data_IF_450315011323
#
_entry.id   IF_450315011323
#
_cell.length_a   1.000
_cell.length_b   1.000
_cell.length_c   1.000
_cell.angle_alpha   90.00
_cell.angle_beta   90.00
_cell.angle_gamma   90.00
#
_symmetry.space_group_name_H-M   'P 1'
#
loop_
_entity.id
_entity.type
_entity.pdbx_description
1 polymer ?
#
# COMPACT_ATOMS: atom_id res chain seq x y z
N UNK A 1 22.76 -28.88 28.80
CA UNK A 1 22.11 -28.28 27.75
C UNK A 1 23.09 -27.31 26.96
N UNK A 2 23.69 -27.35 26.29
CA UNK A 2 24.79 -26.15 25.84
C UNK A 2 23.83 -25.01 24.88
N UNK A 3 23.91 -23.80 25.48
CA UNK A 3 23.79 -22.63 24.45
C UNK A 3 24.56 -22.82 23.23
N UNK A 4 24.07 -22.97 22.31
CA UNK A 4 24.28 -22.84 20.90
C UNK A 4 24.15 -20.88 20.82
N UNK A 5 25.30 -20.39 20.99
CA UNK A 5 25.82 -19.34 20.19
C UNK A 5 25.80 -19.54 19.10
N UNK A 6 25.29 -17.77 18.52
CA UNK A 6 24.67 -17.90 16.82
C UNK A 6 26.60 -16.98 16.24
N UNK A 7 27.18 -17.72 15.80
CA UNK A 7 28.24 -17.39 15.29
C UNK A 7 28.27 -17.11 14.29
N UNK A 8 28.53 -15.62 13.81
CA UNK A 8 28.13 -15.02 13.09
C UNK A 8 29.23 -15.47 11.55
N UNK A 9 29.05 -15.69 10.70
CA UNK A 9 30.02 -16.25 9.51
C UNK A 9 30.91 -15.46 9.22
N UNK A 10 32.08 -15.87 8.95
CA UNK A 10 33.45 -15.67 8.25
C UNK A 10 33.33 -14.80 7.37
N UNK A 11 33.94 -13.63 7.04
CA UNK A 11 33.36 -12.50 5.93
C UNK A 11 33.94 -13.22 4.31
N UNK A 12 34.80 -14.52 4.11
CA UNK A 12 35.25 -15.21 3.33
C UNK A 12 33.68 -15.84 3.06
N UNK A 13 32.90 -16.55 4.27
CA UNK A 13 31.80 -17.22 4.21
C UNK A 13 30.68 -16.46 3.70
N UNK A 14 30.55 -15.18 3.92
CA UNK A 14 29.45 -14.55 3.83
C UNK A 14 29.68 -14.19 2.44
N UNK A 15 30.66 -13.81 1.63
CA UNK A 15 31.12 -13.85 0.44
C UNK A 15 30.93 -14.73 -0.38
N UNK A 16 31.17 -16.14 -0.40
CA UNK A 16 30.73 -17.07 -0.39
C UNK A 16 29.28 -17.27 -0.86
N UNK A 17 28.90 -16.87 0.38
CA UNK A 17 27.02 -17.14 0.39
C UNK A 17 26.29 -16.19 -0.51
N UNK A 18 26.91 -14.95 -0.45
CA UNK A 18 26.24 -13.95 -1.76
C UNK A 18 26.26 -14.22 -3.08
N UNK A 19 27.48 -15.06 -3.31
CA UNK A 19 28.00 -15.30 -5.14
C UNK A 19 26.82 -16.62 -5.21
N UNK A 20 27.04 -17.58 -3.94
CA UNK A 20 25.91 -18.95 -4.26
C UNK A 20 24.30 -18.45 -4.39
N UNK A 21 24.16 -17.87 -3.51
CA UNK A 21 22.43 -16.84 -3.52
C UNK A 21 22.05 -16.62 -4.86
N UNK A 22 22.88 -15.40 -5.20
CA UNK A 22 23.22 -14.74 -6.53
C UNK A 22 22.80 -16.26 -7.61
N UNK A 23 23.37 -16.96 -7.58
CA UNK A 23 23.75 -18.39 -8.75
C UNK A 23 22.37 -18.62 -8.52
N UNK A 24 22.17 -19.09 -7.58
CA UNK A 24 20.76 -19.94 -7.43
C UNK A 24 19.47 -19.31 -7.85
N UNK A 25 19.29 -18.04 -7.37
CA UNK A 25 18.23 -17.09 -7.53
C UNK A 25 18.30 -16.41 -8.84
N UNK A 26 19.48 -16.59 -9.59
CA UNK A 26 19.58 -15.60 -10.80
C UNK A 26 19.42 -14.38 -10.32
N UNK A 27 19.87 -13.51 -9.46
CA UNK A 27 19.93 -12.05 -8.97
C UNK A 27 21.42 -11.66 -9.05
N UNK A 28 21.77 -10.29 -8.73
CA UNK A 28 22.73 -9.83 -8.02
C UNK A 28 23.45 -10.26 -6.46
N UNK A 29 24.45 -10.01 -6.47
CA UNK A 29 24.87 -9.84 -5.01
C UNK A 29 23.92 -8.50 -4.03
N UNK A 30 23.52 -7.84 -4.41
CA UNK A 30 22.97 -6.77 -3.61
C UNK A 30 21.68 -7.26 -3.17
N UNK A 31 20.88 -7.84 -3.83
CA UNK A 31 19.92 -8.74 -3.38
C UNK A 31 19.93 -9.92 -2.76
N UNK A 32 21.35 -10.53 -3.18
CA UNK A 32 21.99 -11.43 -1.95
C UNK A 32 21.64 -11.31 -0.49
N UNK A 33 22.99 -9.97 -0.25
CA UNK A 33 23.00 -9.55 0.91
C UNK A 33 21.99 -8.82 1.51
N UNK A 34 20.67 -8.64 0.71
CA UNK A 34 19.50 -8.15 1.43
C UNK A 34 18.67 -9.32 1.80
N UNK A 35 18.90 -10.48 1.60
CA UNK A 35 18.30 -11.75 1.72
C UNK A 35 19.03 -12.29 3.05
N UNK A 36 20.33 -12.73 2.62
CA UNK A 36 21.38 -13.41 3.94
C UNK A 36 21.65 -12.85 5.04
N UNK A 37 21.46 -11.39 5.11
CA UNK A 37 21.81 -10.54 6.42
C UNK A 37 20.32 -10.96 7.57
N UNK A 38 18.84 -11.23 6.52
CA UNK A 38 17.39 -11.24 7.18
C UNK A 38 17.81 -12.66 7.87
N UNK A 39 18.27 -13.57 7.16
CA UNK A 39 18.18 -14.95 7.40
C UNK A 39 19.29 -15.73 8.25
N UNK A 40 19.77 -15.11 9.62
CA UNK A 40 21.51 -15.45 10.33
C UNK A 40 22.48 -15.86 8.58
N UNK A 41 22.25 -15.53 7.98
CA UNK A 41 23.01 -15.66 6.71
C UNK A 41 23.14 -17.86 6.59
N UNK A 42 21.71 -18.21 6.56
CA UNK A 42 21.02 -19.71 6.35
C UNK A 42 20.65 -19.26 4.59
N UNK A 43 22.28 -19.51 3.42
CA UNK A 43 21.68 -19.91 1.96
C UNK A 43 20.57 -20.50 1.99
N UNK A 44 20.08 -21.47 2.57
CA UNK A 44 19.32 -22.59 2.16
C UNK A 44 17.55 -22.10 2.49
N UNK A 45 17.59 -21.04 3.50
CA UNK A 45 16.72 -21.24 4.30
C UNK A 45 15.92 -19.27 3.35
N UNK A 46 16.92 -18.81 3.01
CA UNK A 46 17.20 -17.82 2.17
C UNK A 46 16.78 -17.39 0.83
N UNK A 47 17.49 -18.87 0.05
CA UNK A 47 17.13 -19.31 -1.53
C UNK A 47 15.65 -19.95 -1.25
N UNK A 48 15.26 -20.29 -0.72
CA UNK A 48 14.12 -21.47 -0.01
C UNK A 48 12.88 -20.22 -0.32
N UNK A 49 13.45 -19.11 0.12
CA UNK A 49 12.29 -17.93 0.57
C UNK A 49 11.62 -17.60 -0.78
N UNK A 50 13.09 -17.04 -1.04
CA UNK A 50 13.09 -16.47 -2.11
C UNK A 50 12.73 -17.22 -3.76
N UNK A 51 12.63 -18.04 -3.71
CA UNK A 51 12.09 -19.55 -4.72
C UNK A 51 10.87 -19.62 -4.68
N UNK A 52 10.32 -19.73 -3.52
CA UNK A 52 8.41 -19.64 -3.25
C UNK A 52 7.77 -18.76 -3.53
N UNK A 53 8.30 -17.05 -3.24
CA UNK A 53 7.77 -15.85 -3.31
C UNK A 53 8.08 -15.86 -5.27
N UNK A 54 9.04 -16.09 -5.80
CA UNK A 54 9.02 -16.18 -7.49
C UNK A 54 8.08 -17.06 -7.99
N UNK A 55 8.15 -18.61 -7.57
CA UNK A 55 6.91 -19.54 -7.93
C UNK A 55 5.50 -19.41 -7.63
N UNK A 56 5.47 -18.33 -6.24
CA UNK A 56 4.41 -18.03 -5.95
C UNK A 56 3.45 -16.96 -7.09
N UNK A 57 4.64 -15.88 -7.45
CA UNK A 57 4.33 -14.78 -8.84
C UNK A 57 4.36 -15.91 -10.30
N UNK A 58 5.16 -16.66 -10.38
CA UNK A 58 5.50 -17.05 -11.32
C UNK A 58 4.16 -17.80 -11.90
N UNK A 59 3.77 -19.30 -10.96
CA UNK A 59 2.46 -20.00 -11.02
C UNK A 59 1.35 -18.92 -11.15
N UNK A 60 1.03 -17.93 -10.31
CA UNK A 60 0.28 -16.97 -10.57
C UNK A 60 0.04 -16.21 -12.04
N UNK A 61 1.47 -16.30 -13.01
CA UNK A 61 0.97 -15.59 -14.13
C UNK A 61 1.18 -16.45 -15.04
N UNK A 62 1.61 -17.78 -15.19
CA UNK A 62 1.38 -19.10 -15.73
C UNK A 62 -0.56 -19.35 -15.63
N UNK A 63 -0.82 -19.20 -14.46
CA UNK A 63 -2.20 -19.73 -13.84
C UNK A 63 -3.20 -18.91 -14.64
N UNK A 64 -2.93 -17.74 -15.03
CA UNK A 64 -3.62 -16.95 -15.28
C UNK A 64 -3.50 -16.23 -16.77
N UNK A 65 -2.48 -16.55 -17.53
CA UNK A 65 -2.33 -16.22 -18.94
C UNK A 65 -2.41 -17.48 -19.52
N UNK A 66 -2.35 -18.58 -19.61
CA UNK A 66 -2.17 -19.63 -20.31
C UNK A 66 -3.95 -20.07 -20.75
N UNK A 67 -4.84 -19.86 -19.85
CA UNK A 67 -6.41 -19.95 -19.84
C UNK A 67 -7.10 -18.52 -20.56
N UNK A 68 -6.14 -17.46 -20.64
CA UNK A 68 -6.35 -15.89 -21.03
C UNK A 68 -6.34 -15.61 -22.27
N UNK A 69 -4.60 -16.14 -22.93
CA UNK A 69 -4.10 -16.60 -24.29
C UNK A 69 -5.44 -17.32 -24.87
N UNK A 70 -5.59 -18.48 -24.62
CA UNK A 70 -6.37 -19.90 -25.30
C UNK A 70 -8.14 -19.13 -25.36
N UNK A 71 -8.38 -18.13 -24.24
CA UNK A 71 -9.65 -17.26 -24.60
C UNK A 71 -9.44 -16.39 -25.51
N UNK A 72 -8.13 -15.62 -25.69
CA UNK A 72 -8.00 -14.63 -26.91
C UNK A 72 -7.78 -15.17 -28.26
N UNK A 73 -7.10 -16.42 -28.30
CA UNK A 73 -7.21 -17.55 -29.78
C UNK A 73 -8.50 -18.09 -29.94
N UNK A 74 -9.22 -17.96 -28.90
CA UNK A 74 -10.60 -18.88 -29.15
C UNK A 74 -12.12 -17.78 -29.67
N UNK A 75 -11.20 -16.39 -29.68
CA UNK A 75 -12.35 -15.56 -30.12
C UNK A 75 -12.16 -15.01 -31.30
N UNK A 76 -11.08 -15.43 -31.65
CA UNK A 76 -10.97 -14.86 -33.21
C UNK A 76 -11.72 -16.28 -34.52
N UNK A 77 -12.01 -17.12 -33.97
CA UNK A 77 -13.03 -18.25 -34.52
C UNK A 77 -14.28 -18.13 -34.07
N UNK A 78 -15.33 -18.05 -35.13
CA UNK A 78 -16.85 -18.83 -35.20
C UNK A 78 -17.90 -18.12 -33.87
N UNK A 79 -19.01 -17.21 -34.29
CA UNK A 79 -20.37 -17.69 -34.69
C UNK A 79 -20.43 -19.53 -34.83
N UNK A 80 -21.78 -19.61 -34.18
CA UNK A 80 -22.91 -20.62 -34.32
C UNK A 80 -21.94 -22.01 -33.19
N UNK A 81 -22.88 -22.14 -31.87
CA UNK A 81 -23.85 -23.09 -31.63
C UNK A 81 -24.14 -23.13 -30.42
N UNK A 82 -25.41 -23.13 -30.03
CA UNK A 82 -26.14 -23.38 -28.93
C UNK A 82 -26.16 -24.64 -28.30
N UNK A 83 -26.34 -25.17 -27.10
CA UNK A 83 -26.79 -26.25 -26.50
C UNK A 83 -25.38 -27.17 -25.57
N UNK A 84 -26.03 -27.43 -24.53
CA UNK A 84 -25.10 -28.47 -23.57
C UNK A 84 -23.92 -28.30 -23.14
N UNK A 85 -24.08 -27.92 -21.63
CA UNK A 85 -23.74 -28.67 -20.89
C UNK A 85 -23.51 -28.44 -19.54
N UNK A 86 -24.46 -28.73 -18.06
CA UNK A 86 -24.56 -28.49 -17.04
C UNK A 86 -23.38 -29.18 -16.37
N UNK A 87 -23.00 -28.06 -15.33
CA UNK A 87 -22.20 -28.76 -13.78
C UNK A 87 -20.82 -28.81 -13.65
N UNK A 88 -19.82 -27.88 -13.05
CA UNK A 88 -19.13 -27.57 -12.19
C UNK A 88 -18.75 -26.48 -11.27
N UNK A 89 -19.66 -25.94 -10.38
CA UNK A 89 -18.42 -24.36 -10.27
C UNK A 89 -18.98 -24.56 -8.29
N UNK A 90 -17.59 -25.02 -7.73
CA UNK A 90 -17.58 -24.53 -6.70
C UNK A 90 -18.10 -23.08 -6.12
N UNK A 91 -18.60 -22.57 -5.15
CA UNK A 91 -19.30 -21.23 -4.51
C UNK A 91 -17.94 -19.82 -4.82
N UNK A 92 -17.56 -20.14 -5.88
CA UNK A 92 -17.07 -18.60 -5.58
C UNK A 92 -17.76 -17.42 -5.72
N UNK A 93 -17.31 -16.78 -3.86
CA UNK A 93 -17.92 -15.59 -3.37
C UNK A 93 -17.78 -14.47 -4.60
N UNK A 94 -18.76 -14.43 -5.65
CA UNK A 94 -19.05 -13.05 -6.41
C UNK A 94 -18.87 -11.96 -5.91
N UNK A 95 -17.93 -11.14 -5.51
CA UNK A 95 -17.98 -9.62 -4.99
C UNK A 95 -19.17 -9.13 -5.32
N UNK A 96 -19.74 -8.80 -4.39
CA UNK A 96 -20.92 -7.87 -4.53
C UNK A 96 -20.50 -6.74 -5.22
N UNK A 97 -20.92 -5.81 -6.60
CA UNK A 97 -19.85 -5.90 -7.68
C UNK A 97 -19.62 -4.80 -7.70
N UNK A 98 -20.42 -3.45 -6.84
CA UNK A 98 -20.05 -2.31 -6.77
C UNK A 98 -19.26 -1.14 -5.68
N UNK A 99 -19.04 -1.89 -5.20
CA UNK A 99 -17.89 -1.62 -3.90
C UNK A 99 -16.54 -1.59 -4.01
N UNK A 100 -16.05 -0.45 -3.62
CA UNK A 100 -14.56 -0.65 -3.88
C UNK A 100 -14.16 0.92 -2.54
N UNK A 101 -13.27 -0.09 -1.68
CA UNK A 101 -12.35 0.58 -0.26
C UNK A 101 -11.35 0.98 -0.60
N UNK A 102 -10.95 2.31 0.33
CA UNK A 102 -9.79 2.75 0.25
C UNK A 102 -9.19 3.00 1.65
N UNK A 103 -8.07 3.04 2.20
CA UNK A 103 -7.65 3.31 3.70
C UNK A 103 -6.07 3.63 2.80
N UNK A 104 -5.81 5.14 4.22
CA UNK A 104 -4.67 6.34 3.79
C UNK A 104 -4.17 6.59 5.37
N UNK A 105 -3.14 5.73 6.07
CA UNK A 105 -2.74 6.03 7.00
C UNK A 105 -0.70 6.02 6.50
N UNK A 106 -0.33 7.49 7.55
CA UNK A 106 0.62 8.23 8.18
C UNK A 106 0.83 7.02 9.13
N UNK A 107 2.33 5.72 8.84
CA UNK A 107 2.13 5.11 10.05
C UNK A 107 2.79 5.17 11.38
N UNK A 108 3.55 6.42 11.01
CA UNK A 108 4.45 7.33 11.94
C UNK A 108 5.74 6.31 12.07
N UNK A 109 6.35 5.16 11.50
CA UNK A 109 7.25 4.46 11.64
C UNK A 109 8.65 4.92 11.71
N UNK A 110 9.03 5.54 12.04
CA UNK A 110 9.99 6.80 12.10
C UNK A 110 10.16 6.96 13.74
N UNK A 111 9.40 7.32 14.37
CA UNK A 111 8.98 7.18 16.02
C UNK A 111 9.41 5.92 16.43
N UNK A 112 10.69 6.05 17.20
CA UNK A 112 11.71 5.04 17.53
C UNK A 112 11.07 4.01 19.16
N UNK A 113 9.95 4.89 19.09
CA UNK A 113 9.16 4.46 20.60
C UNK A 113 7.66 3.99 19.72
N UNK A 114 7.89 3.25 18.69
CA UNK A 114 7.29 2.66 18.03
C UNK A 114 7.23 1.53 18.80
N UNK A 115 6.81 0.44 19.80
CA UNK A 115 6.84 -0.74 19.49
C UNK A 115 6.15 -1.83 18.31
N UNK A 116 7.05 -3.16 18.74
CA UNK A 116 6.23 -3.86 17.57
C UNK A 116 4.86 -4.06 17.98
N UNK A 117 4.49 -4.01 19.02
CA UNK A 117 3.21 -4.13 19.39
C UNK A 117 1.86 -2.95 18.66
N UNK A 118 2.94 -1.82 18.67
CA UNK A 118 1.80 -0.73 18.00
C UNK A 118 1.98 -1.07 16.56
N UNK A 119 2.87 -1.57 15.75
CA UNK A 119 2.84 -1.84 13.90
C UNK A 119 1.76 -3.07 14.10
N UNK A 120 2.22 -3.97 15.26
CA UNK A 120 0.94 -5.27 14.98
C UNK A 120 0.01 -4.77 15.05
N UNK A 121 -0.83 -3.52 16.24
CA UNK A 121 -2.14 -3.20 16.04
C UNK A 121 -2.42 -2.61 14.56
N UNK A 122 -1.08 -1.84 14.08
CA UNK A 122 -1.75 -1.43 12.64
C UNK A 122 -2.33 -2.36 11.87
N UNK A 123 -1.52 -3.52 12.04
CA UNK A 123 -1.42 -4.47 10.36
C UNK A 123 -3.04 -5.19 10.80
N UNK A 124 -3.14 -5.58 12.49
CA UNK A 124 -4.64 -5.92 12.56
C UNK A 124 -5.58 -5.02 12.40
N UNK A 125 -5.78 -3.96 12.10
CA UNK A 125 -6.24 -2.95 11.78
C UNK A 125 -6.81 -2.89 10.38
N UNK A 126 -5.94 -3.31 9.51
CA UNK A 126 -6.26 -3.01 8.47
C UNK A 126 -6.64 -4.58 7.91
N UNK A 127 -6.54 -5.90 7.94
CA UNK A 127 -7.23 -6.79 8.36
C UNK A 127 -8.76 -6.61 8.78
N UNK A 128 -9.11 -6.07 10.06
CA UNK A 128 -10.37 -6.22 10.39
C UNK A 128 -11.47 -5.41 9.34
N UNK A 129 -10.40 -4.26 8.93
CA UNK A 129 -11.12 -2.97 8.06
C UNK A 129 -11.49 -3.74 6.79
N UNK A 130 -10.49 -4.49 6.58
CA UNK A 130 -10.41 -5.65 5.45
C UNK A 130 -10.47 -4.19 3.66
N UNK A 131 -9.60 -3.09 3.95
CA UNK A 131 -10.10 -2.14 2.35
C UNK A 131 -9.56 -3.11 1.05
N UNK A 132 -9.47 -2.70 -0.12
CA UNK A 132 -9.62 -3.15 -0.99
C UNK A 132 -7.98 -2.91 -1.35
N UNK A 133 -7.38 -1.23 -1.22
CA UNK A 133 -6.02 -0.76 -1.31
C UNK A 133 -5.91 -0.04 0.18
N UNK A 134 -4.71 -0.01 0.50
CA UNK A 134 -4.32 0.49 1.71
C UNK A 134 -2.99 1.42 1.27
N UNK A 135 -3.00 2.76 1.48
CA UNK A 135 -1.95 3.72 1.38
C UNK A 135 -1.09 3.85 2.55
N UNK A 136 0.22 3.41 2.79
CA UNK A 136 0.74 3.83 3.85
C UNK A 136 1.89 4.46 3.95
N UNK A 137 2.44 5.53 4.76
CA UNK A 137 3.17 6.12 4.64
C UNK A 137 4.12 6.24 5.91
N UNK A 138 5.07 6.57 5.74
CA UNK A 138 6.43 6.86 6.92
C UNK A 138 6.50 5.22 7.31
N UNK A 139 6.66 4.32 6.33
CA UNK A 139 7.14 2.94 6.29
C UNK A 139 8.69 2.77 6.07
N UNK A 140 9.24 1.64 7.06
CA UNK A 140 10.47 1.51 6.96
C UNK A 140 10.62 0.24 6.55
N UNK A 141 12.24 -0.43 6.23
CA UNK A 141 12.29 -1.77 5.73
C UNK A 141 11.76 -3.16 6.94
N UNK A 142 12.11 -2.52 8.36
CA UNK A 142 11.77 -3.48 9.44
C UNK A 142 9.94 -3.38 9.48
N UNK A 143 9.33 -2.43 8.97
CA UNK A 143 8.28 -2.55 9.33
C UNK A 143 7.40 -3.10 8.15
N UNK A 144 8.27 -3.83 7.06
CA UNK A 144 8.13 -4.46 5.78
C UNK A 144 7.63 -5.76 6.06
N UNK A 145 9.03 -6.07 6.78
CA UNK A 145 8.98 -7.38 7.57
C UNK A 145 7.95 -7.73 8.28
N UNK A 146 7.49 -6.92 9.43
CA UNK A 146 5.89 -6.84 10.09
C UNK A 146 4.71 -7.09 9.51
N UNK A 147 4.70 -6.08 8.01
CA UNK A 147 3.49 -6.46 7.00
C UNK A 147 3.64 -7.49 6.32
N UNK A 148 4.18 -7.84 6.05
CA UNK A 148 4.57 -9.35 5.55
C UNK A 148 4.17 -10.23 6.10
N UNK A 149 4.47 -10.39 7.24
CA UNK A 149 4.42 -11.66 8.13
C UNK A 149 2.88 -12.01 8.66
N UNK A 150 2.13 -10.54 8.64
CA UNK A 150 1.66 -10.06 9.19
C UNK A 150 -0.09 -10.18 8.73
N UNK A 151 0.42 -9.84 7.10
CA UNK A 151 -0.71 -9.74 6.07
C UNK A 151 -0.27 -10.01 4.63
N UNK A 152 0.55 -10.84 4.41
CA UNK A 152 1.45 -11.54 3.00
C UNK A 152 0.54 -11.99 2.62
N UNK A 153 -0.72 -12.83 3.03
CA UNK A 153 -1.98 -14.16 2.57
C UNK A 153 -3.04 -13.10 1.88
N UNK A 154 -3.48 -11.47 3.03
CA UNK A 154 -4.18 -11.10 2.43
C UNK A 154 -4.37 -9.82 1.48
N UNK A 155 -2.62 -9.18 1.80
CA UNK A 155 -2.57 -8.25 0.82
C UNK A 155 -1.15 -8.39 -0.11
N UNK A 156 -1.36 -7.71 -1.70
CA UNK A 156 -0.33 -7.68 -2.22
C UNK A 156 0.49 -6.55 -1.78
N UNK A 157 2.33 -6.29 -1.21
CA UNK A 157 2.45 -5.66 -0.70
C UNK A 157 3.57 -4.57 -1.92
N UNK A 158 3.00 -3.74 -1.89
CA UNK A 158 3.83 -2.91 -3.13
C UNK A 158 4.85 -1.77 -2.49
N UNK A 159 5.64 -1.66 -2.94
CA UNK A 159 7.11 -1.43 -1.63
C UNK A 159 7.87 0.15 -2.75
N UNK A 160 7.44 1.24 -2.21
CA UNK A 160 7.66 2.24 -3.45
C UNK A 160 9.56 2.29 -3.79
N UNK A 161 10.38 2.77 -2.36
CA UNK A 161 11.44 2.71 -2.64
C UNK A 161 12.12 1.81 -0.62
N UNK A 162 12.94 0.90 -1.42
CA UNK A 162 13.49 0.36 -0.19
C UNK A 162 14.78 0.88 0.86
N UNK A 163 15.36 1.78 -0.55
CA UNK A 163 16.26 2.49 -0.32
C UNK A 163 16.65 3.61 0.97
N UNK A 164 15.53 4.48 0.64
CA UNK A 164 15.35 5.39 1.35
C UNK A 164 14.91 4.97 3.12
N UNK A 165 15.48 6.02 3.90
CA UNK A 165 15.16 5.37 5.48
C UNK A 165 13.70 5.43 5.76
N UNK A 166 12.86 5.71 5.05
CA UNK A 166 11.38 5.53 4.91
C UNK A 166 10.78 6.10 3.85
N UNK A 167 10.17 5.62 3.49
CA UNK A 167 8.81 5.44 1.61
C UNK A 167 7.48 5.22 2.30
N UNK A 168 6.87 5.25 1.11
CA UNK A 168 5.15 4.82 0.91
C UNK A 168 5.32 3.53 0.49
N UNK A 169 4.58 2.40 0.81
CA UNK A 169 3.77 1.35 0.64
C UNK A 169 2.30 1.14 0.00
N UNK A 170 1.99 0.62 -0.68
CA UNK A 170 0.42 0.58 -1.50
C UNK A 170 0.24 -1.29 -1.03
N UNK A 171 -0.61 -1.18 -0.28
CA UNK A 171 -1.23 -3.00 -0.27
C UNK A 171 -2.31 -2.97 -0.54
N UNK A 172 -2.91 -4.06 -1.61
CA UNK A 172 -3.76 -4.43 -2.69
C UNK A 172 -4.46 -5.47 -2.51
N UNK A 173 -5.32 -5.92 -2.78
CA UNK A 173 -6.43 -7.16 -2.31
C UNK A 173 -5.68 -8.18 -3.31
N UNK A 174 -5.40 -9.00 -3.14
CA UNK A 174 -4.64 -9.95 -4.09
C UNK A 174 -5.30 -10.79 -5.51
N UNK A 175 -6.79 -10.98 -5.51
CA UNK A 175 -7.24 -10.69 -6.94
C UNK A 175 -7.57 -9.86 -7.77
N UNK A 176 -6.95 -8.35 -7.06
CA UNK A 176 -6.77 -7.44 -7.91
C UNK A 176 -5.73 -7.19 -8.70
N UNK A 177 -5.36 -7.52 -10.26
CA UNK A 177 -4.56 -7.86 -10.99
C UNK A 177 -3.90 -6.72 -11.00
N UNK A 178 -2.33 -6.30 -11.05
CA UNK A 178 -1.18 -5.61 -10.79
C UNK A 178 -0.72 -5.73 -12.27
N UNK A 179 -1.22 -4.37 -12.92
CA UNK A 179 -0.80 -4.06 -14.53
C UNK A 179 1.16 -3.46 -14.35
N UNK A 180 0.64 -2.43 -13.58
CA UNK A 180 2.33 -1.75 -13.61
C UNK A 180 2.45 -1.09 -12.13
N UNK A 181 4.00 -0.87 -11.77
CA UNK A 181 3.99 -0.17 -10.48
C UNK A 181 5.52 0.49 -10.48
N UNK A 182 5.21 1.77 -10.59
CA UNK A 182 6.23 2.99 -10.81
C UNK A 182 6.37 3.64 -9.77
N UNK A 183 7.92 4.41 -9.51
CA UNK A 183 7.78 5.43 -8.46
C UNK A 183 8.66 6.23 -9.28
N UNK A 184 7.94 8.12 -9.16
CA UNK A 184 8.84 9.35 -9.21
C UNK A 184 9.03 10.05 -8.16
N UNK A 185 10.45 10.43 -7.98
CA UNK A 185 10.97 11.16 -7.22
C UNK A 185 10.36 12.94 -7.05
N UNK A 186 10.15 13.50 -6.25
CA UNK A 186 9.91 14.93 -6.65
C UNK A 186 11.56 15.42 -6.67
N UNK A 187 11.47 16.21 -7.75
CA UNK A 187 13.14 16.53 -7.88
C UNK A 187 13.29 18.03 -6.81
N UNK A 188 12.49 18.30 -6.38
CA UNK A 188 12.66 19.75 -5.00
C UNK A 188 12.39 18.90 -3.83
N UNK A 189 12.32 17.65 -3.57
CA UNK A 189 12.41 17.18 -2.43
C UNK A 189 13.37 17.15 -1.33
N UNK A 190 13.51 17.25 -0.18
CA UNK A 190 14.63 17.23 0.63
C UNK A 190 14.26 16.26 1.77
N UNK A 191 13.45 15.71 1.63
CA UNK A 191 13.13 14.53 2.58
C UNK A 191 12.70 13.21 1.81
N UNK A 192 13.13 12.72 0.61
CA UNK A 192 13.45 11.74 -0.31
C UNK A 192 12.02 11.53 -0.25
N UNK A 193 11.04 12.59 -0.94
CA UNK A 193 9.26 11.83 -0.78
C UNK A 193 9.50 11.69 -2.74
N UNK A 194 8.22 10.80 -2.66
CA UNK A 194 7.97 10.12 -4.13
C UNK A 194 6.38 10.17 -4.56
N UNK A 195 6.01 10.37 -5.77
CA UNK A 195 4.76 9.17 -6.26
C UNK A 195 4.78 7.95 -6.28
N UNK A 196 4.49 7.41 -5.59
CA UNK A 196 3.71 5.70 -5.90
C UNK A 196 2.61 5.73 -6.59
N UNK A 197 3.20 5.12 -8.06
CA UNK A 197 2.17 5.14 -8.92
C UNK A 197 2.15 3.46 -9.43
N UNK A 198 0.57 3.16 -9.08
CA UNK A 198 -0.02 1.79 -9.27
C UNK A 198 -1.28 1.41 -10.06
N UNK A 199 -0.73 0.84 -11.12
CA UNK A 199 -2.13 0.62 -12.10
C UNK A 199 -2.41 -0.87 -12.00
N UNK A 200 -4.20 -0.90 -11.97
CA UNK A 200 -4.55 -2.01 -11.41
C UNK A 200 -6.16 -2.17 -12.42
N UNK A 201 -7.03 -3.20 -11.90
CA UNK A 201 -8.07 -3.08 -12.51
C UNK A 201 -8.79 -3.45 -11.24
N UNK A 202 -10.82 -3.21 -11.26
CA UNK A 202 -11.14 -3.49 -10.36
C UNK A 202 -12.76 -2.88 -11.47
N UNK A 203 -13.22 -3.87 -10.67
CA UNK A 203 -15.13 -4.44 -11.62
C UNK A 203 -14.43 -3.95 -12.96
N UNK A 204 -13.83 -4.66 -13.96
CA UNK A 204 -14.05 -4.41 -14.95
C UNK A 204 -13.19 -3.16 -15.73
N UNK A 205 -13.12 -1.94 -14.73
CA UNK A 205 -12.22 -0.99 -14.95
C UNK A 205 -10.90 -0.34 -14.75
N UNK A 206 -10.36 0.28 -15.57
CA UNK A 206 -8.68 0.52 -15.00
C UNK A 206 -8.79 1.38 -13.64
N UNK A 207 -8.21 0.56 -13.01
CA UNK A 207 -7.90 1.69 -11.77
C UNK A 207 -6.15 2.28 -11.87
N UNK A 208 -6.06 3.52 -11.49
CA UNK A 208 -4.71 4.35 -11.47
C UNK A 208 -4.49 4.67 -10.09
N UNK A 209 -4.19 4.17 -9.39
CA UNK A 209 -3.53 4.74 -7.57
C UNK A 209 -2.36 5.74 -7.65
N UNK A 210 -2.48 6.58 -7.15
CA UNK A 210 -0.98 7.36 -6.81
C UNK A 210 -0.94 7.90 -5.09
N UNK A 211 -0.51 7.05 -4.84
CA UNK A 211 0.14 7.52 -2.81
C UNK A 211 1.26 8.34 -3.00
N UNK A 212 1.45 9.61 -2.28
CA UNK A 212 2.25 9.85 -2.22
C UNK A 212 2.41 10.20 -0.11
N UNK A 213 3.96 10.84 -0.23
CA UNK A 213 3.99 11.75 1.55
C UNK A 213 4.72 12.89 0.84
N UNK A 214 3.44 14.02 1.06
CA UNK A 214 4.22 15.43 0.46
C UNK A 214 5.34 15.86 1.39
N UNK A 215 6.23 16.79 0.98
CA UNK A 215 6.90 17.65 2.26
C UNK A 215 6.70 18.22 3.34
N UNK A 216 6.94 17.66 4.58
CA UNK A 216 6.32 17.94 5.64
C UNK A 216 6.80 19.36 5.94
N UNK A 217 6.36 19.88 7.81
CA UNK A 217 6.44 20.95 8.35
C UNK A 217 6.22 22.28 7.62
N UNK A 218 5.80 23.48 7.70
CA UNK A 218 4.94 24.15 7.59
C UNK A 218 5.98 25.37 6.40
N UNK A 219 7.65 25.13 6.99
CA UNK A 219 8.25 26.10 6.03
C UNK A 219 9.04 25.06 4.57
N UNK A 220 8.24 24.02 4.16
CA UNK A 220 8.69 23.56 3.50
C UNK A 220 6.96 23.81 2.36
N UNK A 221 6.41 25.08 2.64
CA UNK A 221 4.77 25.49 1.35
C UNK A 221 5.26 25.61 0.00
N UNK A 222 6.10 25.85 -0.55
CA UNK A 222 6.64 26.01 -1.84
C UNK A 222 7.12 24.98 -2.00
N UNK A 223 7.80 24.06 -1.64
CA UNK A 223 8.04 22.31 -2.29
C UNK A 223 6.87 21.82 -2.23
N UNK A 224 5.99 21.80 -0.85
CA UNK A 224 4.65 21.22 -1.45
C UNK A 224 3.87 21.32 -2.56
N UNK A 225 3.77 22.75 -2.73
CA UNK A 225 2.75 23.07 -3.41
C UNK A 225 3.50 22.91 -4.33
N UNK A 226 4.35 22.84 -5.22
CA UNK A 226 4.94 22.44 -6.43
C UNK A 226 4.85 21.09 -6.87
N UNK A 227 4.65 19.85 -5.75
CA UNK A 227 4.38 18.32 -5.50
C UNK A 227 3.06 18.20 -5.91
N UNK A 228 2.21 19.04 -5.51
CA UNK A 228 0.75 18.97 -5.73
C UNK A 228 0.49 19.67 -6.96
N UNK A 229 1.53 20.45 -7.78
CA UNK A 229 1.27 20.36 -8.81
C UNK A 229 1.83 19.52 -10.01
N UNK A 230 2.85 18.87 -9.52
CA UNK A 230 3.64 17.78 -10.01
C UNK A 230 2.31 16.40 -10.05
N UNK A 231 1.51 16.20 -8.82
CA UNK A 231 0.21 15.59 -8.79
C UNK A 231 -0.46 15.68 -9.85
N UNK A 232 -0.96 16.29 -9.79
CA UNK A 232 -1.94 17.11 -10.74
C UNK A 232 -2.07 17.16 -12.47
N UNK A 233 -0.36 17.23 -12.76
CA UNK A 233 -0.10 16.83 -14.04
C UNK A 233 -0.20 15.71 -14.33
N UNK A 234 0.41 14.62 -12.66
CA UNK A 234 0.30 13.19 -13.63
C UNK A 234 -1.65 12.86 -13.18
N UNK A 235 -2.30 13.27 -12.84
CA UNK A 235 -3.71 13.21 -12.91
C UNK A 235 -4.61 13.33 -13.97
N UNK A 236 -3.95 14.56 -14.76
CA UNK A 236 -4.75 14.88 -15.93
C UNK A 236 -4.02 14.33 -17.01
N UNK A 237 -2.74 13.80 -16.78
CA UNK A 237 -2.02 13.02 -17.91
C UNK A 237 -2.67 11.61 -17.67
N UNK A 238 -3.44 10.83 -16.45
CA UNK A 238 -3.99 9.70 -16.51
C UNK A 238 -5.58 9.96 -17.05
N UNK A 239 -6.17 10.98 -17.21
CA UNK A 239 -7.34 11.13 -17.12
C UNK A 239 -7.94 10.72 -18.82
N UNK A 240 -8.39 9.73 -18.98
CA UNK A 240 -8.74 9.02 -20.65
C UNK A 240 -10.34 9.23 -20.18
N UNK A 241 -10.96 9.75 -19.53
CA UNK A 241 -12.72 10.44 -19.78
C UNK A 241 -13.14 8.32 -19.29
N UNK A 242 -12.16 7.83 -18.75
CA UNK A 242 -13.05 6.20 -18.62
C UNK A 242 -12.63 5.78 -16.82
N UNK A 243 -11.07 5.68 -16.92
CA UNK A 243 -10.65 5.43 -15.84
C UNK A 243 -10.98 5.73 -14.06
N UNK A 244 -10.60 5.27 -13.40
CA UNK A 244 -10.87 5.15 -12.32
C UNK A 244 -9.07 6.29 -11.52
N UNK A 245 -9.34 6.90 -11.22
CA UNK A 245 -8.19 7.91 -10.88
C UNK A 245 -8.56 8.10 -9.17
N UNK A 246 -7.45 7.59 -8.10
CA UNK A 246 -7.41 7.65 -6.90
C UNK A 246 -6.51 8.29 -6.78
N UNK A 247 -5.98 9.48 -5.63
CA UNK A 247 -5.15 9.95 -5.11
C UNK A 247 -4.99 10.58 -4.05
N UNK A 248 -3.94 10.56 -3.27
CA UNK A 248 -3.83 10.74 -1.46
C UNK A 248 -2.53 10.21 -1.12
N UNK A 249 -2.79 10.13 0.24
CA UNK A 249 -1.84 9.59 1.26
C UNK A 249 -1.79 11.06 2.43
N UNK A 250 -0.43 11.21 3.24
CA UNK A 250 -0.42 11.88 4.05
C UNK A 250 0.30 13.30 2.73
N UNK A 251 -0.86 14.43 2.72
CA UNK A 251 -0.38 15.46 1.78
C UNK A 251 0.28 16.77 2.84
N UNK A 252 0.59 16.34 3.68
CA UNK A 252 1.02 17.63 4.94
C UNK A 252 0.47 19.15 4.57
N UNK A 253 -0.68 19.07 4.14
CA UNK A 253 -1.09 20.01 3.40
C UNK A 253 -2.43 20.99 3.42
N UNK A 254 -2.16 22.44 4.09
CA UNK A 254 -3.50 22.74 4.32
C UNK A 254 -4.24 23.28 3.56
N UNK A 255 -5.29 24.09 3.55
CA UNK A 255 -6.56 23.97 3.08
C UNK A 255 -6.45 25.15 1.76
N UNK A 256 -5.36 25.68 1.98
CA UNK A 256 -4.79 26.99 1.03
C UNK A 256 -4.19 26.34 -0.01
N UNK A 257 -3.31 25.18 0.66
CA UNK A 257 -2.07 24.90 -0.50
C UNK A 257 -2.75 23.56 -1.33
N UNK A 258 -4.28 23.40 -0.99
CA UNK A 258 -4.61 21.83 -2.14
C UNK A 258 -5.31 23.34 -3.55
N UNK A 259 -5.44 24.25 -2.89
CA UNK A 259 -5.85 25.06 -4.46
C UNK A 259 -7.58 23.92 -4.97
N UNK A 260 -7.28 24.71 -6.58
CA UNK A 260 -8.80 24.29 -7.31
C UNK A 260 -7.94 22.64 -8.00
N UNK A 261 -8.46 21.58 -7.47
CA UNK A 261 -8.65 20.04 -7.95
C UNK A 261 -8.54 20.25 -9.88
N UNK A 262 -7.80 19.15 -9.93
CA UNK A 262 -8.13 19.22 -11.66
C UNK A 262 -9.33 18.71 -11.67
N UNK A 263 -10.12 19.42 -13.30
CA UNK A 263 -11.69 19.22 -13.42
C UNK A 263 -11.96 17.48 -13.10
N UNK A 264 -13.55 17.00 -13.13
CA UNK A 264 -13.75 16.06 -12.35
C UNK A 264 -13.26 15.32 -11.32
N UNK A 265 -12.31 15.81 -10.47
CA UNK A 265 -11.59 15.77 -9.40
C UNK A 265 -12.68 15.95 -8.43
N UNK A 266 -12.85 14.92 -6.93
CA UNK A 266 -13.68 15.34 -5.96
C UNK A 266 -12.52 15.00 -4.78
N UNK A 267 -12.30 15.84 -3.39
CA UNK A 267 -12.51 15.83 -2.07
C UNK A 267 -13.28 14.98 -1.50
N UNK A 268 -12.85 13.59 -0.80
CA UNK A 268 -13.70 12.59 -0.72
C UNK A 268 -14.49 12.91 0.64
N UNK A 269 -13.63 13.34 1.68
CA UNK A 269 -13.65 14.02 2.75
C UNK A 269 -15.14 14.74 2.31
N UNK A 270 -15.18 15.94 1.86
CA UNK A 270 -15.60 17.02 1.06
C UNK A 270 -17.35 16.42 0.47
N UNK A 271 -16.78 15.69 -0.52
CA UNK A 271 -17.91 14.93 -1.07
C UNK A 271 -18.67 13.87 -0.14
N UNK A 272 -18.13 13.44 0.94
CA UNK A 272 -19.09 12.81 2.07
C UNK A 272 -19.73 13.48 2.94
N UNK A 273 -20.15 14.70 3.00
CA UNK A 273 -20.60 15.79 3.47
C UNK A 273 -19.61 16.69 4.72
N UNK A 274 -18.71 16.75 4.49
CA UNK A 274 -17.88 17.65 5.52
C UNK A 274 -18.22 17.76 7.09
N UNK A 275 -18.21 16.19 7.29
CA UNK A 275 -18.86 15.94 9.08
C UNK A 275 -17.35 16.54 9.95
N UNK A 276 -17.51 17.37 10.56
CA UNK A 276 -16.33 17.88 11.54
C UNK A 276 -15.95 17.00 12.67
N UNK A 277 -16.38 15.80 12.59
CA UNK A 277 -16.35 14.97 13.68
C UNK A 277 -14.56 14.07 12.50
N UNK A 278 -14.65 14.14 11.38
CA UNK A 278 -13.98 13.50 11.13
C UNK A 278 -12.73 14.76 10.05
N UNK A 279 -12.97 15.88 10.25
CA UNK A 279 -11.83 16.91 9.52
C UNK A 279 -10.34 16.75 10.03
N UNK A 280 -9.82 16.70 11.21
CA UNK A 280 -8.79 16.47 11.44
C UNK A 280 -7.81 14.82 11.55
N UNK A 281 -7.28 14.49 10.70
CA UNK A 281 -6.35 13.23 10.76
C UNK A 281 -5.08 13.56 11.61
N UNK A 282 -4.58 14.56 11.76
CA UNK A 282 -3.85 14.91 12.73
C UNK A 282 -4.56 15.92 13.74
N UNK A 283 -4.39 15.51 14.73
CA UNK A 283 -4.72 16.71 16.43
C UNK A 283 -4.30 16.14 17.28
N UNK A 284 -3.29 16.60 17.92
CA UNK A 284 -2.53 16.87 19.12
C UNK A 284 -3.41 17.08 19.87
N UNK A 285 -4.59 17.73 20.26
CA UNK A 285 -5.67 17.56 21.65
C UNK A 285 -6.30 16.37 21.62
N UNK A 286 -6.03 15.62 20.84
CA UNK A 286 -6.44 13.77 20.86
C UNK A 286 -5.79 13.11 20.67
N UNK A 287 -4.33 13.52 20.39
CA UNK A 287 -3.62 11.88 19.97
C UNK A 287 -2.48 12.73 20.95
N UNK A 288 -1.69 11.97 21.94
CA UNK A 288 -0.64 12.09 22.35
C UNK A 288 0.73 11.44 22.48
N UNK A 289 0.52 10.74 21.25
CA UNK A 289 1.94 10.10 20.77
C UNK A 289 3.01 11.17 20.35
N UNK A 290 2.72 12.18 20.60
CA UNK A 290 4.21 13.20 20.10
C UNK A 290 3.29 14.50 21.47
N UNK A 291 4.57 14.54 22.18
CA UNK A 291 4.59 15.62 22.90
C UNK A 291 4.69 16.87 22.34
N UNK A 292 4.46 17.20 21.05
CA UNK A 292 4.06 18.66 20.12
C UNK A 292 3.01 19.57 20.68
N UNK A 293 3.32 20.97 20.38
CA UNK A 293 2.09 21.66 20.86
C UNK A 293 0.54 21.84 20.24
N UNK A 294 0.05 22.27 20.49
CA UNK A 294 -1.49 22.09 20.25
C UNK A 294 -1.53 22.61 18.76
N UNK A 295 -2.14 21.23 17.91
CA UNK A 295 -2.05 21.72 16.46
C UNK A 295 -3.21 20.54 15.70
N UNK A 296 -4.17 21.08 14.97
CA UNK A 296 -4.97 20.07 14.41
C UNK A 296 -5.17 20.27 12.69
N UNK A 297 -4.63 19.05 11.91
CA UNK A 297 -4.51 19.54 10.97
C UNK A 297 -5.67 18.32 9.80
N UNK A 298 -6.00 18.65 8.74
CA UNK A 298 -6.36 17.48 7.45
C UNK A 298 -4.94 17.42 6.49
N UNK A 299 -4.03 16.60 7.25
CA UNK A 299 -2.76 16.07 6.18
C UNK A 299 -3.26 15.24 5.64
N UNK A 300 -3.89 14.13 5.83
CA UNK A 300 -4.33 12.90 5.16
C UNK A 300 -5.51 13.20 4.38
N UNK A 301 -5.27 13.42 2.75
CA UNK A 301 -6.65 13.71 2.15
C UNK A 301 -6.69 12.12 0.94
N UNK A 302 -7.81 12.33 0.36
CA UNK A 302 -8.08 10.99 -1.03
C UNK A 302 -9.00 12.17 -1.77
N UNK A 303 -8.54 12.40 -3.13
CA UNK A 303 -9.00 12.67 -4.34
C UNK A 303 -9.41 11.56 -5.24
N UNK A 304 -10.39 11.69 -5.75
CA UNK A 304 -10.92 10.67 -7.12
C UNK A 304 -11.38 11.61 -8.33
N UNK A 305 -11.74 10.99 -9.01
CA UNK A 305 -11.70 11.89 -10.40
C UNK A 305 -13.72 11.17 -10.93
N UNK A 306 -14.33 9.75 -10.02
CA UNK A 306 -15.39 9.18 -10.54
C UNK A 306 -16.17 8.81 -9.58
N UNK A 307 -17.55 9.06 -9.66
CA UNK A 307 -18.43 8.53 -8.70
C UNK A 307 -18.15 7.07 -8.00
N UNK A 308 -17.83 6.80 -6.97
CA UNK A 308 -17.10 5.82 -6.39
C UNK A 308 -19.02 5.61 -5.11
N UNK A 309 -19.60 4.43 -5.45
CA UNK A 309 -21.11 4.97 -4.82
C UNK A 309 -21.05 4.71 -2.98
N UNK A 310 -21.01 5.60 -2.64
CA UNK A 310 -21.38 5.34 -0.95
C UNK A 310 -19.85 5.69 -0.52
N UNK A 311 -19.46 6.83 -0.10
CA UNK A 311 -18.41 6.91 0.54
C UNK A 311 -18.70 7.01 2.11
N UNK A 312 -17.83 5.84 3.19
CA UNK A 312 -18.05 6.17 4.50
C UNK A 312 -16.79 6.77 4.74
N UNK A 313 -16.41 7.62 4.81
CA UNK A 313 -15.21 8.49 5.26
C UNK A 313 -15.10 7.80 7.51
N UNK A 314 -14.28 7.14 7.33
CA UNK A 314 -14.18 6.59 8.65
C UNK A 314 -12.79 6.72 9.19
N UNK A 315 -12.42 7.34 10.55
CA UNK A 315 -11.05 6.84 11.20
C UNK A 315 -10.90 5.17 11.59
N UNK A 316 -9.60 4.86 11.95
CA UNK A 316 -9.70 3.63 12.20
C UNK A 316 -8.26 3.67 13.31
N UNK A 317 -8.02 2.85 13.86
CA UNK A 317 -6.98 2.49 14.80
C UNK A 317 -6.91 3.18 16.31
N UNK A 318 -7.29 2.87 17.07
CA UNK A 318 -8.16 3.61 17.91
C UNK A 318 -8.45 3.00 19.39
N UNK A 319 -8.03 1.98 19.82
CA UNK A 319 -8.80 1.42 20.54
C UNK A 319 -6.91 1.04 21.78
N UNK A 320 -7.25 1.62 22.89
CA UNK A 320 -6.12 1.57 24.33
C UNK A 320 -6.22 -0.06 24.46
N UNK A 321 -5.24 -0.75 24.40
CA UNK A 321 -4.47 -2.06 24.70
C UNK A 321 -4.53 -1.05 26.59
N UNK A 322 -4.15 -2.18 27.40
CA UNK A 322 -3.84 -1.97 28.62
C UNK A 322 -2.72 -1.71 29.61
N UNK A 323 -2.02 -1.42 28.20
CA UNK A 323 -0.40 -1.11 28.73
C UNK A 323 0.40 -0.18 27.52
N UNK A 324 -0.05 0.29 26.99
CA UNK A 324 -0.01 1.45 25.57
C UNK A 324 -0.66 2.64 25.06
N UNK A 325 0.20 3.37 25.17
CA UNK A 325 -0.63 4.89 25.07
C UNK A 325 -1.53 4.91 23.93
N UNK A 326 -2.24 6.55 23.74
CA UNK A 326 -3.61 6.83 23.73
C UNK A 326 -4.37 6.44 21.89
N UNK A 327 -5.28 5.46 21.97
CA UNK A 327 -6.01 6.04 20.40
C UNK A 327 -7.51 5.67 20.46
N UNK A 328 -8.68 5.93 19.96
CA UNK A 328 -10.22 6.68 20.35
C UNK A 328 -10.86 5.95 19.24
N UNK A 329 -11.78 4.85 19.43
CA UNK A 329 -12.21 4.31 17.77
C UNK A 329 -13.81 3.71 18.00
N UNK A 330 -14.93 3.63 17.41
CA UNK A 330 -15.92 3.01 17.65
C UNK A 330 -16.39 2.00 16.63
N UNK A 331 -17.17 1.19 17.15
CA UNK A 331 -17.52 -0.17 16.05
C UNK A 331 -18.83 0.49 15.43
N UNK A 332 -19.28 -0.24 14.25
CA UNK A 332 -20.37 0.05 13.42
C UNK A 332 -21.85 -0.74 14.86
N UNK A 333 -22.45 0.01 15.27
CA UNK A 333 -23.54 -1.11 15.83
C UNK A 333 -24.62 -0.85 14.74
N UNK A 334 -24.39 -1.87 14.55
CA UNK A 334 -25.83 -2.70 13.42
C UNK A 334 -27.15 -2.58 14.56
N UNK A 335 -28.22 -1.79 14.18
CA UNK A 335 -29.41 -1.69 14.99
C UNK A 335 -30.35 -2.08 13.53
N UNK A 336 -31.64 -2.94 13.76
CA UNK A 336 -31.99 -3.08 12.41
C UNK A 336 -33.10 -2.27 11.85
#
# INVERSE_FOLDING_TARGET
MLFQENVLPSDAECERMLQEFARITRTDEACAHFFLQDFNWQLQASASFWLRQTLLVACAFVNKFVPALNRFFSYAEQDEAERATAKLTPPQKARTADKFTILSWNVDGLDLRSSTARFTAVCYTISKVGPDVAFLQEMTAELVQQVNRNLGGEYNILVATPVEPYFTVVLMKPDMPLISHNVARYEKSGMGRSMQLVESFTNGRRLLLLNTHLESMKEHSDVRRSQIQECYNQLKQWDDGKSIIIFGGDLNARNDEIGELPEGFKDAWVAAGSDSRYTFTWDTLRNDNRATGRGRCRFDRIFYNRCLLLFFFFFTGHCKEPSSVCYKCLKPVNRF
#
